data_IF_924470653137
#
_entry.id   IF_924470653137
#
_cell.length_a   1.000
_cell.length_b   1.000
_cell.length_c   1.000
_cell.angle_alpha   90.00
_cell.angle_beta   90.00
_cell.angle_gamma   90.00
#
_symmetry.space_group_name_H-M   'P 1'
#
loop_
_entity.id
_entity.type
_entity.pdbx_description
1 polymer ?
#
# COMPACT_ATOMS: atom_id res chain seq x y z
N UNK A 1 -9.34 1.87 35.63
CA UNK A 1 -10.63 2.09 34.96
C UNK A 1 -11.56 0.70 35.06
N UNK A 2 -12.93 1.37 35.26
CA UNK A 2 -14.30 0.07 35.54
C UNK A 2 -14.15 -0.52 33.76
N UNK A 3 -15.21 -1.30 33.84
CA UNK A 3 -15.13 -2.41 32.50
C UNK A 3 -15.99 -1.54 31.74
N UNK A 4 -16.42 -0.70 32.01
CA UNK A 4 -17.52 -0.22 31.07
C UNK A 4 -16.80 1.33 30.58
N UNK A 5 -15.88 1.57 31.31
CA UNK A 5 -15.16 2.46 30.30
C UNK A 5 -14.14 1.84 29.40
N UNK A 6 -13.76 0.91 29.79
CA UNK A 6 -12.88 0.06 28.54
C UNK A 6 -13.78 -0.43 27.65
N UNK A 7 -15.25 -0.57 27.90
CA UNK A 7 -16.50 -0.88 26.93
C UNK A 7 -16.15 0.19 25.75
N UNK A 8 -16.72 1.79 26.10
CA UNK A 8 -15.97 3.25 25.73
C UNK A 8 -15.38 3.31 24.77
N UNK A 9 -14.44 2.99 25.62
CA UNK A 9 -13.03 3.28 24.66
C UNK A 9 -12.96 2.29 23.41
N UNK A 10 -13.70 0.86 23.34
CA UNK A 10 -13.55 0.50 22.27
C UNK A 10 -14.33 0.62 21.13
N UNK A 11 -15.67 0.94 21.60
CA UNK A 11 -16.70 1.65 20.72
C UNK A 11 -16.07 2.87 19.96
N UNK A 12 -15.48 3.57 21.12
CA UNK A 12 -14.68 5.09 20.32
C UNK A 12 -13.78 4.75 18.97
N UNK A 13 -12.99 3.57 19.21
CA UNK A 13 -11.93 3.43 18.17
C UNK A 13 -12.82 3.35 16.78
N UNK A 14 -14.33 3.18 16.69
CA UNK A 14 -14.90 3.30 15.29
C UNK A 14 -14.69 2.12 14.43
N UNK A 15 -14.76 0.82 14.95
CA UNK A 15 -14.99 -0.65 14.44
C UNK A 15 -15.90 -0.45 13.28
N UNK A 16 -16.94 0.54 13.92
CA UNK A 16 -18.24 0.45 12.79
C UNK A 16 -17.68 1.07 11.63
N UNK A 17 -17.04 1.81 11.06
CA UNK A 17 -16.44 2.83 10.14
C UNK A 17 -15.83 2.00 9.27
N UNK A 18 -15.28 0.92 9.72
CA UNK A 18 -14.42 -0.16 8.95
C UNK A 18 -15.69 -1.16 7.89
N UNK A 19 -16.66 -1.33 8.19
CA UNK A 19 -17.66 -1.96 7.72
C UNK A 19 -18.17 -1.21 6.48
N UNK A 20 -18.02 0.37 6.21
CA UNK A 20 -18.80 1.33 5.52
C UNK A 20 -17.35 1.51 4.35
N UNK A 21 -16.17 1.09 4.64
CA UNK A 21 -15.37 1.47 3.59
C UNK A 21 -15.71 0.53 2.64
N UNK A 22 -15.17 0.56 0.86
CA UNK A 22 -15.54 0.10 -0.08
C UNK A 22 -13.82 -0.16 -0.76
N UNK A 23 -13.65 -1.58 -1.28
CA UNK A 23 -12.55 -1.52 -2.14
C UNK A 23 -12.69 -2.29 -3.47
N UNK A 24 -12.55 -0.99 -4.61
CA UNK A 24 -12.64 -1.12 -5.74
C UNK A 24 -11.06 -1.36 -6.75
N UNK A 25 -10.24 -0.49 -5.79
CA UNK A 25 -9.03 -0.98 -6.45
C UNK A 25 -7.57 -0.91 -5.60
N UNK A 26 -6.64 -0.88 -6.01
CA UNK A 26 -5.85 -1.18 -4.72
C UNK A 26 -5.12 0.04 -3.66
N UNK A 27 -5.07 1.00 -4.11
CA UNK A 27 -5.47 2.32 -3.48
C UNK A 27 -6.30 2.26 -2.10
N UNK A 28 -7.83 2.01 -2.69
CA UNK A 28 -8.84 1.38 -1.51
C UNK A 28 -8.34 0.44 -0.33
N UNK A 29 -7.62 -0.73 -1.20
CA UNK A 29 -7.43 -1.70 -0.09
C UNK A 29 -6.36 -1.17 0.43
N UNK A 30 -5.44 -0.47 0.36
CA UNK A 30 -4.07 0.32 0.99
C UNK A 30 -4.55 0.98 2.24
N UNK A 31 -5.55 1.73 1.93
CA UNK A 31 -6.45 2.59 2.55
C UNK A 31 -7.32 1.82 3.83
N UNK A 32 -8.05 0.95 3.82
CA UNK A 32 -8.10 0.18 4.96
C UNK A 32 -7.51 -0.93 5.31
N UNK A 33 -6.78 -1.11 4.78
CA UNK A 33 -5.55 -1.60 5.37
C UNK A 33 -4.76 -1.01 6.59
N UNK A 34 -4.62 0.46 5.85
CA UNK A 34 -3.66 1.50 6.94
C UNK A 34 -4.98 1.20 8.30
N UNK A 35 -6.47 1.01 7.77
CA UNK A 35 -7.44 1.42 9.16
C UNK A 35 -7.20 0.40 9.70
N UNK A 36 -7.30 -1.00 9.35
CA UNK A 36 -7.10 -2.07 10.08
C UNK A 36 -6.11 -2.24 11.07
N UNK A 37 -5.25 -1.36 10.51
CA UNK A 37 -3.82 -1.63 11.73
C UNK A 37 -3.64 -0.28 12.28
N UNK A 38 -4.41 0.78 12.18
CA UNK A 38 -4.70 1.28 13.55
C UNK A 38 -5.42 1.35 14.44
N UNK A 39 -6.53 -0.02 13.81
CA UNK A 39 -7.63 -0.38 15.01
C UNK A 39 -6.81 -1.52 15.64
N UNK A 40 -6.06 -2.44 15.18
CA UNK A 40 -5.20 -3.44 15.84
C UNK A 40 -4.75 -2.69 16.68
N UNK A 41 -3.52 -1.90 16.72
CA UNK A 41 -2.53 -1.07 17.62
C UNK A 41 -3.77 -0.01 18.80
N UNK A 42 -5.03 0.40 18.33
CA UNK A 42 -5.80 0.69 19.46
C UNK A 42 -6.26 0.11 20.29
N UNK A 43 -6.84 -1.38 19.63
CA UNK A 43 -7.04 -2.72 20.76
C UNK A 43 -6.20 -3.41 21.34
N UNK A 44 -4.61 -3.69 20.78
CA UNK A 44 -3.83 -4.08 21.77
C UNK A 44 -3.06 -2.95 22.65
N UNK A 45 -3.40 -1.50 22.73
CA UNK A 45 -2.94 -0.66 23.50
C UNK A 45 -4.05 -1.10 24.59
N UNK A 46 -5.37 -0.91 24.67
CA UNK A 46 -6.25 -0.80 25.03
C UNK A 46 -6.69 -2.77 25.74
N UNK A 47 -6.23 -4.09 25.54
CA UNK A 47 -5.64 -4.94 26.20
C UNK A 47 -4.06 -5.13 26.99
N UNK A 48 -3.47 -4.40 27.07
CA UNK A 48 -2.28 -4.03 27.78
C UNK A 48 -3.00 -3.26 28.97
N UNK A 49 -3.73 -2.02 28.31
CA UNK A 49 -4.19 -1.25 29.91
C UNK A 49 -5.36 -2.48 30.85
N UNK A 50 -6.27 -3.21 30.09
CA UNK A 50 -6.95 -4.44 31.10
C UNK A 50 -5.93 -5.19 31.38
N UNK A 51 -4.93 -5.64 31.20
CA UNK A 51 -4.60 -6.56 31.48
C UNK A 51 -3.52 -6.07 33.26
N UNK A 52 -3.25 -4.90 32.53
CA UNK A 52 -2.81 -3.90 34.24
C UNK A 52 -3.77 -3.54 35.19
N UNK A 53 -4.65 -3.69 34.89
CA UNK A 53 -6.45 -3.38 35.62
C UNK A 53 -6.47 -4.89 36.38
N UNK A 54 -6.17 -5.76 35.52
CA UNK A 54 -6.72 -7.12 35.80
C UNK A 54 -5.70 -7.42 37.20
N UNK A 55 -4.25 -7.21 36.84
CA UNK A 55 -3.16 -7.33 38.02
C UNK A 55 -3.60 -6.67 39.05
N UNK A 56 -3.53 -5.62 39.45
CA UNK A 56 -4.53 -4.77 40.02
C UNK A 56 -5.26 -5.28 40.67
N UNK A 57 -6.38 -5.48 40.47
CA UNK A 57 -7.62 -6.05 40.89
C UNK A 57 -7.65 -7.52 41.65
N UNK A 58 -6.62 -8.68 41.03
CA UNK A 58 -6.17 -9.77 41.57
C UNK A 58 -5.72 -9.54 43.03
N UNK A 59 -4.83 -8.90 43.19
CA UNK A 59 -4.17 -7.98 44.31
C UNK A 59 -4.73 -7.74 45.62
N UNK A 60 -6.12 -7.01 45.35
CA UNK A 60 -6.98 -6.62 45.80
C UNK A 60 -8.40 -6.96 46.42
N UNK A 61 -8.16 -8.49 45.91
CA UNK A 61 -8.95 -9.50 46.54
C UNK A 61 -10.37 -9.32 45.24
N UNK A 62 -10.71 -8.45 44.38
CA UNK A 62 -11.54 -7.96 43.38
C UNK A 62 -12.11 -9.13 42.11
N UNK A 63 -13.16 -9.51 41.84
CA UNK A 63 -13.81 -10.25 41.03
C UNK A 63 -13.23 -10.09 39.14
N UNK A 64 -12.33 -10.37 39.16
CA UNK A 64 -11.71 -10.07 37.85
C UNK A 64 -12.07 -10.34 35.98
N UNK A 65 -13.36 -11.64 36.42
CA UNK A 65 -14.40 -11.72 35.53
C UNK A 65 -14.76 -11.09 34.42
N UNK A 66 -15.18 -9.88 35.15
CA UNK A 66 -15.81 -9.18 33.97
C UNK A 66 -14.54 -8.61 32.79
N UNK A 67 -13.20 -8.14 33.30
CA UNK A 67 -11.64 -7.94 32.98
C UNK A 67 -11.71 -8.90 31.50
N UNK A 68 -11.67 -10.29 32.23
CA UNK A 68 -11.34 -11.58 31.22
C UNK A 68 -12.01 -11.88 30.22
N UNK A 69 -13.72 -11.07 30.39
CA UNK A 69 -14.80 -11.58 29.10
C UNK A 69 -14.14 -10.09 28.74
N UNK A 70 -14.09 -8.95 29.02
CA UNK A 70 -12.99 -7.70 27.77
C UNK A 70 -12.08 -8.46 27.10
N UNK A 71 -11.14 -8.87 28.02
CA UNK A 71 -9.84 -9.18 27.27
C UNK A 71 -10.32 -10.49 26.48
N UNK A 72 -11.23 -11.62 26.32
CA UNK A 72 -11.56 -12.52 25.20
C UNK A 72 -11.80 -11.55 23.96
N UNK A 73 -12.97 -10.90 24.45
CA UNK A 73 -13.40 -10.16 23.07
C UNK A 73 -12.93 -9.12 22.46
N UNK A 74 -11.87 -8.63 23.17
CA UNK A 74 -10.57 -7.87 22.66
C UNK A 74 -9.87 -8.69 21.76
N UNK A 75 -9.36 -9.79 22.02
CA UNK A 75 -8.63 -11.10 21.35
C UNK A 75 -9.39 -11.61 20.17
N UNK A 76 -10.87 -11.65 20.18
CA UNK A 76 -11.63 -12.20 19.01
C UNK A 76 -11.27 -11.05 17.70
N UNK A 77 -11.60 -9.81 18.68
CA UNK A 77 -11.85 -8.43 17.73
C UNK A 77 -10.32 -8.39 17.08
N UNK A 78 -9.23 -8.26 17.38
CA UNK A 78 -8.01 -8.69 17.22
C UNK A 78 -8.13 -10.31 15.99
N UNK A 79 -8.49 -10.88 16.39
CA UNK A 79 -8.35 -12.30 15.49
C UNK A 79 -9.25 -11.84 13.83
N UNK A 80 -10.40 -11.11 14.30
CA UNK A 80 -11.00 -10.46 13.13
C UNK A 80 -10.57 -10.07 12.27
N UNK A 81 -9.66 -8.86 12.98
CA UNK A 81 -8.82 -7.78 11.85
C UNK A 81 -7.82 -8.38 11.29
N UNK A 82 -6.86 -9.24 12.53
CA UNK A 82 -5.59 -10.37 11.27
C UNK A 82 -6.29 -10.79 9.84
N UNK A 83 -7.55 -11.55 10.41
CA UNK A 83 -7.95 -12.41 9.32
C UNK A 83 -7.70 -11.52 7.74
N UNK A 84 -8.53 -10.23 8.28
CA UNK A 84 -8.99 -9.05 7.05
C UNK A 84 -7.67 -8.59 6.78
N UNK A 85 -6.46 -8.26 7.58
CA UNK A 85 -5.63 -7.66 7.05
C UNK A 85 -4.92 -8.91 6.27
N UNK A 86 -4.54 -10.12 6.03
CA UNK A 86 -3.87 -11.05 5.44
C UNK A 86 -4.88 -10.93 3.98
N UNK A 87 -6.66 -10.82 4.30
CA UNK A 87 -7.52 -10.81 2.65
C UNK A 87 -6.83 -9.80 2.17
N UNK A 88 -6.54 -8.53 2.48
CA UNK A 88 -6.39 -7.04 2.20
C UNK A 88 -4.85 -7.24 1.62
N UNK A 89 -3.85 -7.68 2.32
CA UNK A 89 -2.25 -8.25 1.74
C UNK A 89 -2.49 -9.16 0.30
N UNK A 90 -3.42 -10.43 0.61
CA UNK A 90 -3.77 -11.08 -0.17
C UNK A 90 -4.42 -10.22 -1.69
N UNK A 91 -5.57 -9.96 -1.92
CA UNK A 91 -5.65 -8.98 -2.66
C UNK A 91 -4.93 -8.06 -3.47
N UNK A 92 -4.22 -7.51 -2.73
CA UNK A 92 -3.41 -6.67 -3.57
C UNK A 92 -2.36 -7.23 -4.36
N UNK A 93 -1.76 -8.47 -3.16
CA UNK A 93 -0.59 -9.20 -4.49
C UNK A 93 -1.53 -9.67 -5.32
N UNK A 94 -2.42 -10.09 -5.56
CA UNK A 94 -2.98 -10.17 -6.90
C UNK A 94 -3.26 -9.21 -7.64
N UNK A 95 -3.80 -7.95 -7.26
CA UNK A 95 -3.72 -7.02 -8.31
C UNK A 95 -2.42 -6.17 -8.70
N UNK A 96 -1.48 -6.52 -8.00
CA UNK A 96 -0.17 -6.15 -8.59
C UNK A 96 0.81 -7.72 -9.59
N UNK A 97 0.03 -8.85 -9.52
CA UNK A 97 0.39 -9.88 -10.56
C UNK A 97 -0.87 -10.24 -11.66
N UNK A 98 -1.77 -9.50 -11.42
CA UNK A 98 -2.89 -9.35 -12.62
C UNK A 98 -2.02 -7.91 -13.95
N UNK A 99 -1.69 -7.22 -12.89
CA UNK A 99 -0.52 -6.12 -13.83
C UNK A 99 0.81 -7.05 -14.32
N UNK A 100 0.60 -7.46 -15.12
CA UNK A 100 1.30 -8.89 -15.97
C UNK A 100 2.82 -9.85 -15.48
N UNK A 101 3.11 -10.67 -15.45
CA UNK A 101 4.32 -11.03 -14.79
C UNK A 101 5.32 -9.97 -15.49
N UNK A 102 6.17 -9.21 -14.10
CA UNK A 102 7.42 -8.31 -14.52
C UNK A 102 8.31 -9.59 -14.45
N UNK A 103 8.90 -9.84 -15.47
CA UNK A 103 10.31 -10.75 -15.58
C UNK A 103 11.51 -9.95 -14.95
N UNK A 104 11.76 -10.60 -13.95
CA UNK A 104 13.30 -10.04 -13.55
C UNK A 104 14.26 -9.53 -14.72
N UNK A 105 14.30 -8.63 -14.68
CA UNK A 105 15.22 -8.06 -15.71
C UNK A 105 16.08 -6.95 -14.48
N UNK A 106 17.27 -7.59 -14.21
CA UNK A 106 18.19 -6.38 -13.81
C UNK A 106 18.99 -5.68 -15.17
N UNK A 107 18.30 -4.29 -14.84
CA UNK A 107 18.68 -3.28 -15.87
C UNK A 107 19.64 -2.24 -14.80
N UNK A 108 20.68 -1.93 -14.71
CA UNK A 108 21.02 -0.65 -14.87
C UNK A 108 20.07 0.33 -15.42
N UNK A 109 19.92 1.32 -14.80
CA UNK A 109 19.30 2.68 -15.62
C UNK A 109 20.32 3.37 -15.99
N UNK A 110 20.24 3.05 -17.24
CA UNK A 110 20.90 4.20 -18.50
C UNK A 110 20.33 5.66 -18.30
N UNK A 111 20.50 6.62 -17.59
CA UNK A 111 19.79 7.73 -17.92
C UNK A 111 19.94 8.26 -19.46
N UNK A 112 18.73 8.34 -19.90
CA UNK A 112 19.03 8.96 -21.30
C UNK A 112 18.39 9.98 -21.08
N UNK A 113 18.72 11.22 -22.13
CA UNK A 113 18.82 12.38 -21.86
C UNK A 113 18.14 12.74 -23.36
N UNK A 114 17.26 13.53 -23.54
CA UNK A 114 16.31 13.91 -24.53
C UNK A 114 17.48 14.63 -25.24
N UNK A 115 17.23 14.08 -26.53
CA UNK A 115 18.50 15.29 -27.96
C UNK A 115 17.83 15.80 -28.74
N UNK A 116 16.50 16.63 -27.98
CA UNK A 116 15.89 17.77 -28.54
C UNK A 116 16.76 19.00 -27.43
N UNK A 117 16.77 18.77 -25.95
CA UNK A 117 16.91 19.61 -24.81
C UNK A 117 17.58 19.56 -23.84
N UNK A 118 18.47 17.86 -24.19
CA UNK A 118 18.93 17.25 -22.95
C UNK A 118 18.44 16.84 -21.62
N UNK A 119 17.08 17.21 -21.52
CA UNK A 119 16.15 16.83 -20.08
C UNK A 119 16.64 15.69 -20.05
N UNK A 120 16.58 15.06 -18.75
CA UNK A 120 16.55 13.41 -18.21
C UNK A 120 15.24 12.96 -19.07
N UNK A 121 15.05 11.81 -19.61
CA UNK A 121 13.77 10.90 -19.87
C UNK A 121 13.98 9.81 -20.00
N UNK A 122 13.21 8.72 -19.56
CA UNK A 122 12.73 7.30 -19.40
C UNK A 122 13.03 6.79 -20.97
N UNK A 123 13.71 5.57 -21.38
CA UNK A 123 13.55 5.12 -22.76
C UNK A 123 12.15 4.50 -22.83
N UNK A 124 11.61 4.41 -21.89
CA UNK A 124 10.18 4.06 -22.33
C UNK A 124 9.22 5.20 -22.74
N UNK A 125 9.91 6.72 -22.67
CA UNK A 125 9.14 7.50 -23.33
C UNK A 125 9.03 7.87 -24.60
N UNK A 126 7.69 8.07 -24.90
CA UNK A 126 6.76 8.61 -26.56
C UNK A 126 7.47 9.83 -26.65
N UNK A 127 7.32 10.49 -25.71
CA UNK A 127 7.65 12.03 -25.52
C UNK A 127 8.31 12.39 -24.86
N UNK A 128 9.22 13.96 -24.64
CA UNK A 128 9.87 14.68 -23.84
C UNK A 128 8.78 15.24 -22.78
N UNK A 129 9.04 15.10 -21.84
CA UNK A 129 8.26 15.78 -20.77
C UNK A 129 8.83 17.55 -20.47
N UNK A 130 9.78 17.59 -21.38
CA UNK A 130 10.39 19.25 -20.93
C UNK A 130 10.02 19.83 -22.08
N UNK A 131 10.48 19.85 -23.15
CA UNK A 131 10.08 20.10 -24.35
C UNK A 131 8.79 19.36 -25.51
N UNK A 132 8.24 18.42 -25.22
CA UNK A 132 6.71 17.79 -26.13
C UNK A 132 7.93 16.99 -27.17
N UNK A 133 9.34 17.40 -27.53
CA UNK A 133 9.38 16.55 -28.54
C UNK A 133 8.92 15.22 -28.35
N UNK A 134 8.74 14.26 -30.02
CA UNK A 134 8.47 12.52 -29.53
C UNK A 134 9.84 12.33 -30.14
N UNK A 135 9.80 10.99 -29.31
CA UNK A 135 10.90 10.54 -29.04
C UNK A 135 11.25 8.58 -29.48
N UNK A 136 10.33 8.64 -31.12
CA UNK A 136 10.07 7.39 -31.44
C UNK A 136 9.88 7.82 -32.61
N UNK A 137 10.73 7.03 -33.62
CA UNK A 137 10.75 6.72 -35.33
C UNK A 137 9.38 7.35 -35.89
N UNK A 138 9.10 8.47 -36.53
CA UNK A 138 7.99 8.73 -37.58
C UNK A 138 7.33 8.05 -38.43
N UNK A 139 8.55 6.93 -38.82
CA UNK A 139 8.25 5.78 -39.58
C UNK A 139 7.53 4.51 -39.66
N UNK A 140 8.21 4.39 -38.06
CA UNK A 140 7.87 2.84 -37.30
C UNK A 140 7.12 3.15 -36.62
N UNK A 141 7.88 3.85 -35.60
CA UNK A 141 7.41 4.13 -34.61
C UNK A 141 8.01 3.41 -33.04
N UNK A 142 9.26 3.12 -33.94
CA UNK A 142 10.02 2.58 -32.57
C UNK A 142 10.27 3.76 -31.62
N UNK A 143 11.35 3.45 -30.28
CA UNK A 143 12.16 4.12 -29.55
C UNK A 143 13.16 4.39 -30.37
N UNK A 144 13.84 5.72 -29.96
CA UNK A 144 15.41 5.99 -30.56
C UNK A 144 15.73 6.94 -29.09
N UNK A 145 17.40 6.35 -29.33
CA UNK A 145 18.19 6.99 -28.36
C UNK A 145 18.73 8.17 -28.96
N UNK A 146 19.38 9.19 -27.98
CA UNK A 146 19.90 10.09 -27.75
C UNK A 146 21.21 10.38 -28.85
N UNK A 147 21.64 8.83 -29.17
CA UNK A 147 22.85 8.61 -30.42
C UNK A 147 22.70 8.08 -31.49
N UNK A 148 21.10 7.99 -31.97
CA UNK A 148 20.95 7.07 -33.03
C UNK A 148 20.55 8.44 -33.98
N UNK A 149 21.18 8.07 -34.93
CA UNK A 149 21.37 8.78 -36.51
C UNK A 149 20.58 7.83 -37.21
N UNK A 150 19.96 6.67 -37.18
CA UNK A 150 19.03 6.10 -37.88
C UNK A 150 18.24 5.54 -37.18
N UNK A 151 17.32 5.09 -37.13
CA UNK A 151 16.48 4.10 -36.66
C UNK A 151 17.32 2.54 -36.85
N UNK A 152 17.40 2.06 -35.63
CA UNK A 152 17.44 0.71 -35.94
C UNK A 152 16.63 -0.57 -36.11
N UNK A 153 15.35 0.39 -36.04
CA UNK A 153 13.93 -1.28 -36.80
C UNK A 153 14.16 -0.88 -37.95
N UNK A 154 14.14 0.31 -38.81
CA UNK A 154 13.57 0.40 -40.01
C UNK A 154 14.42 1.09 -41.20
N UNK A 155 15.88 1.78 -40.44
CA UNK A 155 16.48 2.35 -41.30
C UNK A 155 16.29 3.80 -41.51
N UNK A 156 15.53 4.00 -41.22
CA UNK A 156 15.21 5.27 -41.45
C UNK A 156 16.09 6.63 -41.16
N UNK A 157 16.54 7.55 -41.63
CA UNK A 157 17.21 8.45 -40.86
C UNK A 157 16.69 9.55 -39.70
N UNK A 158 16.94 9.41 -39.06
CA UNK A 158 16.21 10.21 -37.86
C UNK A 158 17.18 11.20 -37.46
N UNK A 159 16.21 12.69 -37.76
CA UNK A 159 16.47 14.16 -37.33
C UNK A 159 17.04 14.31 -36.06
N UNK A 160 18.33 14.16 -35.77
CA UNK A 160 19.20 14.89 -34.45
C UNK A 160 19.85 16.01 -34.76
N UNK A 161 19.05 17.26 -33.98
CA UNK A 161 19.38 18.13 -34.25
C UNK A 161 20.52 18.73 -33.77
#
# INVERSE_FOLDING_TARGET
MNPEEYRQQINALGLGELKKMTIVNYYDAEKVLKRVLDLKNGLKQIKSEINLEIERTKEMSGNVTPYEKLTFNVDNLMTNLDRLKTQLENYMQKEIREEKPVKEVSQEITKEFCPHCGSVIDPSDKFCGNCGQRLCCLYCGSVISQSDKFCGNCGQRLWVG
#
